data_IF_286759617247
#
_entry.id   IF_286759617247
#
_cell.length_a   1.000
_cell.length_b   1.000
_cell.length_c   1.000
_cell.angle_alpha   90.00
_cell.angle_beta   90.00
_cell.angle_gamma   90.00
#
_symmetry.space_group_name_H-M   'P 1'
#
loop_
_entity.id
_entity.type
_entity.pdbx_description
1 polymer ?
#
# COMPACT_ATOMS: atom_id res chain seq x y z
N UNK A 1 19.97 14.81 9.42
CA UNK A 1 19.19 13.62 9.66
C UNK A 1 18.96 13.83 8.12
N UNK A 2 18.55 12.23 7.71
CA UNK A 2 18.62 11.93 5.79
C UNK A 2 17.09 11.80 6.17
N UNK A 3 16.51 12.28 5.16
CA UNK A 3 14.90 12.48 4.56
C UNK A 3 14.61 11.36 4.08
N UNK A 4 13.62 10.56 4.18
CA UNK A 4 13.30 9.49 3.59
C UNK A 4 12.01 9.32 2.98
N UNK A 5 12.27 8.16 2.31
CA UNK A 5 11.39 8.11 1.19
C UNK A 5 9.79 6.78 1.42
N UNK A 6 9.00 6.51 1.78
CA UNK A 6 7.83 5.25 1.78
C UNK A 6 6.88 4.68 0.66
N UNK A 7 7.23 4.23 -0.34
CA UNK A 7 6.39 3.88 -1.48
C UNK A 7 5.64 2.84 -1.60
N UNK A 8 5.68 2.01 0.23
CA UNK A 8 4.88 1.06 0.24
C UNK A 8 4.26 0.99 1.60
N UNK A 9 2.82 1.55 1.97
CA UNK A 9 2.67 1.58 3.02
C UNK A 9 0.82 1.63 2.79
N UNK A 10 0.74 0.54 3.49
CA UNK A 10 -1.01 0.28 3.39
C UNK A 10 -1.80 1.14 4.83
N UNK A 11 -2.58 1.81 4.16
CA UNK A 11 -3.58 2.48 5.21
C UNK A 11 -4.13 1.51 6.75
N UNK A 12 -5.09 0.66 6.35
CA UNK A 12 -5.32 -0.65 7.02
C UNK A 12 -4.50 -1.07 7.74
N UNK A 13 -3.58 -1.63 7.28
CA UNK A 13 -1.91 -2.09 7.77
C UNK A 13 -1.40 -1.07 8.66
N UNK A 14 -1.38 0.30 8.69
CA UNK A 14 -0.47 1.17 9.10
C UNK A 14 -1.32 2.20 9.84
N UNK A 15 -2.55 1.71 10.40
CA UNK A 15 -3.14 2.69 11.48
C UNK A 15 -2.21 2.70 13.34
N UNK A 16 -2.24 3.55 13.67
CA UNK A 16 -1.36 3.72 15.50
C UNK A 16 -3.09 3.24 16.52
N UNK A 17 -2.34 3.16 17.51
CA UNK A 17 -3.30 2.16 18.67
C UNK A 17 -4.37 3.81 18.71
N UNK A 18 -3.80 4.98 18.80
CA UNK A 18 -4.45 5.89 19.13
C UNK A 18 -5.14 5.74 18.34
N UNK A 19 -5.31 6.06 16.60
CA UNK A 19 -6.01 6.29 15.90
C UNK A 19 -7.05 4.79 15.52
N UNK A 20 -6.84 4.21 16.25
CA UNK A 20 -7.92 3.12 16.22
C UNK A 20 -9.08 3.46 17.13
N UNK A 21 -7.98 3.79 18.44
CA UNK A 21 -9.51 4.26 19.21
C UNK A 21 -10.19 5.32 19.18
N UNK A 22 -9.38 6.05 18.47
CA UNK A 22 -10.43 7.41 17.60
C UNK A 22 -11.10 6.86 17.32
N UNK A 23 -11.04 5.71 16.20
CA UNK A 23 -11.76 5.34 15.22
C UNK A 23 -13.11 4.74 15.79
N UNK A 24 -12.80 4.18 16.84
CA UNK A 24 -13.41 2.85 17.55
C UNK A 24 -14.35 4.15 18.31
N UNK A 25 -13.92 4.62 18.79
CA UNK A 25 -14.52 5.72 19.89
C UNK A 25 -15.75 6.93 19.07
N UNK A 26 -15.62 7.56 17.72
CA UNK A 26 -16.72 7.98 17.13
C UNK A 26 -17.60 7.25 16.55
N UNK A 27 -17.70 5.56 16.32
CA UNK A 27 -18.43 4.60 15.75
C UNK A 27 -19.59 3.92 17.60
N UNK A 28 -18.75 4.40 18.50
CA UNK A 28 -19.50 3.87 19.68
C UNK A 28 -19.06 2.60 20.03
N UNK A 29 -17.84 1.97 19.83
CA UNK A 29 -17.19 1.07 19.80
C UNK A 29 -16.05 0.78 21.06
N UNK A 30 -16.61 -0.03 22.42
CA UNK A 30 -15.73 -0.02 23.17
C UNK A 30 -14.77 -0.96 22.97
N UNK A 31 -13.68 -0.43 23.42
CA UNK A 31 -12.15 -0.82 23.73
C UNK A 31 -11.69 -1.27 25.24
N UNK A 32 -11.93 -2.57 25.33
CA UNK A 32 -11.50 -3.13 26.65
C UNK A 32 -10.54 -2.90 27.09
N UNK A 33 -9.17 -3.38 26.85
CA UNK A 33 -7.74 -3.17 26.68
C UNK A 33 -6.77 -2.69 25.83
N UNK A 34 -5.92 -2.35 25.78
CA UNK A 34 -4.82 -2.11 24.87
C UNK A 34 -4.27 -3.13 24.40
N UNK A 35 -4.12 -4.25 25.35
CA UNK A 35 -3.58 -5.47 24.99
C UNK A 35 -4.02 -6.53 24.34
N UNK A 36 -5.41 -6.53 24.62
CA UNK A 36 -6.26 -6.96 23.51
C UNK A 36 -6.17 -6.40 22.02
N UNK A 37 -6.57 -4.97 22.11
CA UNK A 37 -6.11 -4.41 20.73
C UNK A 37 -5.06 -4.71 19.78
N UNK A 38 -3.61 -4.61 20.76
CA UNK A 38 -2.33 -4.77 20.01
C UNK A 38 -2.48 -6.24 19.11
N UNK A 39 -3.14 -7.47 20.03
CA UNK A 39 -3.42 -9.06 19.31
C UNK A 39 -3.77 -8.84 18.08
N UNK A 40 -5.18 -8.14 17.73
CA UNK A 40 -5.84 -7.50 16.96
C UNK A 40 -5.38 -7.16 15.73
N UNK A 41 -4.54 -6.08 15.96
CA UNK A 41 -3.96 -5.30 14.93
C UNK A 41 -2.27 -5.57 14.67
N UNK A 42 -1.63 -6.57 15.39
CA UNK A 42 -0.21 -6.99 15.24
C UNK A 42 -0.11 -8.79 15.16
N UNK A 43 1.10 -8.98 14.16
CA UNK A 43 1.21 -10.40 14.84
C UNK A 43 1.87 -10.17 15.88
N UNK A 44 1.57 -11.70 15.99
CA UNK A 44 2.89 -12.31 16.87
C UNK A 44 4.32 -12.92 16.63
N UNK A 45 5.07 -12.61 17.21
CA UNK A 45 6.55 -13.71 17.06
C UNK A 45 6.79 -14.79 15.97
N UNK A 46 5.21 -15.68 16.60
CA UNK A 46 5.54 -17.00 15.76
C UNK A 46 4.57 -16.99 14.61
N UNK A 47 4.15 -15.63 14.07
CA UNK A 47 3.35 -15.80 12.97
C UNK A 47 4.40 -16.40 11.93
N UNK A 48 3.33 -17.51 11.14
CA UNK A 48 3.36 -18.39 10.23
C UNK A 48 3.90 -17.84 8.99
N UNK A 49 3.02 -17.32 8.22
CA UNK A 49 3.11 -16.99 7.36
C UNK A 49 2.26 -15.35 6.93
N UNK A 50 2.10 -15.18 5.55
CA UNK A 50 1.53 -14.10 4.64
C UNK A 50 -0.11 -14.24 4.74
N UNK A 51 -0.75 -15.26 5.08
CA UNK A 51 -2.41 -15.64 5.44
C UNK A 51 -2.41 -15.51 6.42
N UNK A 52 -1.86 -15.71 7.50
CA UNK A 52 -2.05 -15.29 8.95
C UNK A 52 -1.62 -13.96 9.19
N UNK A 53 -0.62 -13.25 8.58
CA UNK A 53 -0.31 -11.77 8.42
C UNK A 53 -1.64 -10.90 8.15
N UNK A 54 -2.14 -11.03 7.43
CA UNK A 54 -3.38 -10.91 6.36
C UNK A 54 -4.36 -10.91 7.21
N UNK A 55 -4.69 -11.32 8.01
CA UNK A 55 -5.90 -11.67 9.79
C UNK A 55 -5.68 -10.60 10.21
N UNK A 56 -4.57 -9.45 10.37
CA UNK A 56 -4.49 -8.71 11.31
C UNK A 56 -5.35 -7.29 10.68
N UNK A 57 -5.37 -7.23 9.57
CA UNK A 57 -6.94 -6.30 8.45
C UNK A 57 -7.87 -6.09 9.27
N UNK A 58 -8.44 -7.16 9.48
CA UNK A 58 -9.57 -7.77 9.62
C UNK A 58 -10.41 -6.60 10.40
N UNK A 59 -9.88 -6.13 11.52
CA UNK A 59 -10.09 -5.25 12.67
C UNK A 59 -10.36 -4.20 12.07
N UNK A 60 -8.64 -3.14 12.41
CA UNK A 60 -8.95 -1.81 10.63
C UNK A 60 -9.83 -1.95 9.60
N UNK A 61 -10.14 -3.02 8.53
CA UNK A 61 -11.27 -3.00 8.13
C UNK A 61 -12.57 -2.20 8.52
N UNK A 62 -12.57 -3.08 9.75
CA UNK A 62 -14.27 -3.25 10.00
C UNK A 62 -14.21 -1.64 10.29
N UNK A 63 -13.24 -1.00 11.23
CA UNK A 63 -13.36 0.50 11.21
C UNK A 63 -13.54 1.40 10.02
N UNK A 64 -12.87 1.05 8.77
CA UNK A 64 -12.72 1.98 7.88
C UNK A 64 -13.91 1.70 6.52
N UNK A 65 -14.98 1.61 7.32
CA UNK A 65 -16.47 1.20 6.51
C UNK A 65 -17.68 2.82 6.41
N UNK A 66 -16.54 3.93 7.24
CA UNK A 66 -17.45 5.13 6.17
C UNK A 66 -16.76 6.26 6.32
N UNK A 67 -17.07 7.35 5.49
CA UNK A 67 -16.49 8.61 5.10
C UNK A 67 -15.58 9.25 6.08
N UNK A 68 -16.18 9.60 7.60
CA UNK A 68 -15.56 10.16 8.43
C UNK A 68 -14.41 9.31 8.85
N UNK A 69 -14.27 8.02 8.82
CA UNK A 69 -13.20 6.84 9.50
C UNK A 69 -11.93 7.28 8.44
N UNK A 70 -12.60 7.00 7.04
CA UNK A 70 -11.59 7.09 5.87
C UNK A 70 -10.60 8.37 5.65
N UNK A 71 -11.40 9.12 5.73
CA UNK A 71 -10.88 10.83 5.99
C UNK A 71 -9.83 10.69 7.10
N UNK A 72 -10.15 10.73 8.31
CA UNK A 72 -9.63 10.85 9.68
C UNK A 72 -8.51 9.48 9.13
N UNK A 73 -8.55 8.11 8.95
CA UNK A 73 -7.09 7.37 9.04
C UNK A 73 -6.53 8.07 7.94
N UNK A 74 -6.48 8.23 7.27
CA UNK A 74 -5.82 9.10 6.00
C UNK A 74 -4.91 10.37 6.51
N UNK A 75 -5.98 11.48 7.55
CA UNK A 75 -5.21 12.43 7.79
C UNK A 75 -4.34 12.23 8.73
N UNK A 76 -4.44 11.33 9.85
CA UNK A 76 -3.99 10.97 11.06
C UNK A 76 -2.76 9.82 10.80
N UNK A 77 -2.79 9.34 9.53
CA UNK A 77 -1.19 8.68 9.03
C UNK A 77 -0.43 9.64 7.82
N UNK A 78 -0.69 10.73 7.26
CA UNK A 78 -0.19 11.83 6.71
C UNK A 78 0.52 12.96 8.21
N UNK A 79 -0.51 12.57 9.09
CA UNK A 79 0.23 13.38 10.41
C UNK A 79 1.63 12.72 10.41
N UNK A 80 1.31 11.99 11.36
CA UNK A 80 1.90 10.87 11.76
C UNK A 80 3.46 10.70 10.95
N UNK A 81 3.25 10.32 9.54
CA UNK A 81 4.45 10.06 8.57
C UNK A 81 5.44 11.28 8.38
N UNK A 82 4.68 12.55 8.39
CA UNK A 82 5.28 14.15 8.43
C UNK A 82 6.19 14.11 9.70
N UNK A 83 5.61 13.78 10.80
CA UNK A 83 6.18 14.20 12.00
C UNK A 83 7.46 13.19 11.90
N UNK A 84 7.93 11.74 11.61
CA UNK A 84 8.83 11.07 11.21
C UNK A 84 10.05 11.21 10.36
N UNK A 85 9.64 12.93 9.76
CA UNK A 85 10.68 13.07 8.67
C UNK A 85 10.73 12.50 7.13
N UNK A 86 9.25 12.14 6.97
CA UNK A 86 9.09 11.54 5.69
C UNK A 86 9.22 12.87 4.77
N UNK A 87 10.26 12.89 3.46
CA UNK A 87 9.84 13.44 2.68
C UNK A 87 8.66 13.30 1.31
N UNK A 88 8.12 11.93 1.33
CA UNK A 88 7.12 11.48 0.33
C UNK A 88 6.65 10.25 1.00
N UNK A 89 5.68 10.24 0.69
CA UNK A 89 5.14 9.05 1.09
C UNK A 89 4.09 8.53 0.00
N UNK A 90 3.44 6.86 -0.35
CA UNK A 90 2.29 6.74 -1.14
C UNK A 90 1.51 5.62 -0.17
N UNK A 91 0.81 6.34 -0.20
CA UNK A 91 -0.68 5.50 0.69
C UNK A 91 -1.78 4.47 -0.15
N UNK A 92 -1.62 3.27 0.40
CA UNK A 92 -2.37 2.69 -0.63
C UNK A 92 -3.65 1.85 -0.26
N UNK A 93 -4.34 1.70 -0.63
CA UNK A 93 -5.49 0.57 -0.15
C UNK A 93 -6.16 -0.05 -1.31
N UNK A 94 -7.04 -0.75 -0.68
CA UNK A 94 -7.91 -1.29 -1.79
C UNK A 94 -9.80 -1.07 -1.69
N UNK A 95 -10.07 0.13 -2.35
CA UNK A 95 -11.45 0.76 -1.92
C UNK A 95 -12.62 -0.11 -1.88
N UNK A 96 -12.37 -1.21 -2.58
CA UNK A 96 -13.50 -2.49 -2.24
C UNK A 96 -13.75 -2.92 -1.65
N UNK A 97 -12.60 -3.13 -0.28
CA UNK A 97 -12.50 -3.96 1.22
C UNK A 97 -13.25 -2.88 2.33
N UNK A 98 -13.72 -1.44 1.54
CA UNK A 98 -14.49 -0.77 2.41
C UNK A 98 -15.83 0.02 2.38
N UNK A 99 -16.49 -1.09 1.13
CA UNK A 99 -17.94 -0.67 0.92
C UNK A 99 -19.40 -1.63 1.75
N UNK A 100 -18.52 -2.33 2.78
CA UNK A 100 -19.50 -3.34 3.53
C UNK A 100 -20.46 -2.65 4.05
N UNK A 101 -20.82 -1.24 4.86
CA UNK A 101 -21.49 -0.05 4.82
C UNK A 101 -22.11 0.54 4.21
N UNK A 102 -22.15 0.06 2.94
CA UNK A 102 -23.09 0.82 1.41
C UNK A 102 -22.04 2.16 0.82
N UNK A 103 -21.09 2.41 0.84
CA UNK A 103 -20.28 3.41 0.60
C UNK A 103 -20.13 2.31 -0.88
N UNK A 104 -19.97 3.28 -2.04
CA UNK A 104 -19.25 3.39 -3.10
C UNK A 104 -17.85 3.46 -3.20
N UNK A 105 -16.84 2.28 -3.90
CA UNK A 105 -15.34 2.84 -4.17
C UNK A 105 -15.33 4.09 -4.42
N UNK A 106 -15.96 4.77 -5.22
CA UNK A 106 -15.78 6.21 -5.77
C UNK A 106 -16.10 6.82 -4.14
N UNK A 107 -17.01 6.99 -3.47
CA UNK A 107 -16.75 7.77 -2.41
C UNK A 107 -15.88 7.33 -1.48
N UNK A 108 -15.32 6.15 -1.20
CA UNK A 108 -14.26 5.31 -0.09
C UNK A 108 -12.82 6.93 -1.02
N UNK A 109 -12.61 7.02 -1.91
CA UNK A 109 -11.32 7.14 -2.78
C UNK A 109 -11.59 8.36 -2.83
N UNK A 110 -13.05 9.21 -2.80
CA UNK A 110 -13.12 10.88 -2.77
C UNK A 110 -12.73 10.67 -0.72
N UNK A 111 -13.32 10.12 -0.17
CA UNK A 111 -13.26 10.55 1.39
C UNK A 111 -11.36 10.45 1.67
N UNK A 112 -11.07 9.58 0.83
CA UNK A 112 -9.10 9.49 1.44
C UNK A 112 -8.92 10.77 0.61
N UNK A 113 -8.89 11.26 -0.31
CA UNK A 113 -8.53 12.25 -0.75
C UNK A 113 -8.66 13.56 -0.27
N UNK A 114 -9.76 13.53 0.69
CA UNK A 114 -10.18 14.41 1.44
C UNK A 114 -9.74 14.95 2.81
N UNK A 115 -9.24 13.39 3.27
CA UNK A 115 -8.72 13.47 4.37
C UNK A 115 -6.94 14.07 3.98
N UNK A 116 -6.49 12.97 2.65
CA UNK A 116 -4.99 14.09 2.26
C UNK A 116 -5.14 15.22 2.12
N UNK A 117 -6.30 16.39 1.50
CA UNK A 117 -5.97 17.74 1.23
C UNK A 117 -6.39 18.21 2.39
N UNK A 118 -6.93 17.86 3.66
CA UNK A 118 -6.98 18.48 5.07
C UNK A 118 -5.81 18.35 5.75
N UNK A 119 -4.78 17.22 5.71
CA UNK A 119 -3.63 17.66 6.20
C UNK A 119 -2.69 18.52 5.82
N UNK A 120 -2.80 18.76 4.28
CA UNK A 120 -1.73 19.12 3.33
C UNK A 120 -2.21 20.78 3.62
N UNK A 121 -3.37 21.15 3.69
CA UNK A 121 -4.16 23.02 4.37
C UNK A 121 -3.97 22.58 5.53
N UNK A 122 -3.74 22.06 6.51
CA UNK A 122 -3.22 22.24 8.01
C UNK A 122 -1.30 22.49 7.55
N UNK A 123 -0.78 21.47 7.10
CA UNK A 123 0.77 21.32 7.10
C UNK A 123 1.35 22.91 6.39
N UNK A 124 0.26 23.22 5.01
CA UNK A 124 0.91 24.66 4.32
C UNK A 124 0.59 25.43 5.18
N UNK A 125 -0.54 25.65 5.88
CA UNK A 125 -0.79 27.01 7.25
C UNK A 125 0.30 27.10 7.99
N UNK A 126 1.13 25.61 8.62
CA UNK A 126 1.73 25.60 9.63
C UNK A 126 2.95 25.80 9.02
N UNK A 127 3.69 25.36 8.29
CA UNK A 127 5.06 26.22 7.70
C UNK A 127 4.80 27.29 6.87
N UNK A 128 3.49 28.04 6.63
CA UNK A 128 3.38 28.96 5.66
C UNK A 128 3.93 29.32 4.63
N UNK A 129 3.40 28.27 3.82
CA UNK A 129 3.62 27.87 2.58
C UNK A 129 2.95 28.72 1.45
N UNK A 130 3.38 29.20 0.77
CA UNK A 130 3.24 30.25 -0.34
C UNK A 130 2.76 29.27 -1.94
N UNK A 131 1.49 30.19 -2.48
CA UNK A 131 0.86 29.10 -3.61
C UNK A 131 2.14 28.65 -4.59
N UNK A 132 2.50 27.41 -5.18
CA UNK A 132 3.18 27.00 -5.94
C UNK A 132 4.47 26.17 -5.15
N UNK A 133 4.62 26.41 -3.49
CA UNK A 133 5.89 26.13 -2.76
C UNK A 133 5.74 24.65 -2.65
N UNK A 134 6.52 23.88 -2.59
CA UNK A 134 6.63 22.62 -2.47
C UNK A 134 6.69 22.58 -0.51
N UNK A 135 5.60 21.43 0.06
CA UNK A 135 5.74 21.68 1.70
C UNK A 135 6.81 20.53 1.85
N UNK A 136 6.98 20.60 3.54
CA UNK A 136 7.63 20.06 3.66
C UNK A 136 8.04 18.19 3.54
N UNK A 137 6.46 17.68 3.56
CA UNK A 137 6.23 16.45 3.04
C UNK A 137 4.79 16.38 2.32
N UNK A 138 5.18 15.14 1.51
CA UNK A 138 4.07 15.22 0.35
C UNK A 138 3.92 13.41 0.11
N UNK A 139 1.94 13.73 -0.24
CA UNK A 139 2.08 11.92 0.23
C UNK A 139 0.85 11.70 -1.31
N UNK A 140 0.55 11.00 -1.85
CA UNK A 140 0.11 10.59 -2.94
C UNK A 140 -0.68 9.00 -2.75
N UNK A 141 -2.06 8.88 -3.52
CA UNK A 141 -2.79 7.77 -3.22
C UNK A 141 -2.55 6.80 -4.08
N UNK A 142 -2.43 5.25 -4.03
CA UNK A 142 -2.63 4.15 -4.47
C UNK A 142 -3.68 2.99 -4.72
N UNK A 143 -4.11 2.79 -4.93
CA UNK A 143 -5.43 2.23 -5.32
C UNK A 143 -5.25 0.59 -5.24
N UNK A 144 -5.38 -0.48 -4.65
CA UNK A 144 -5.21 -2.05 -4.57
C UNK A 144 -6.66 -2.58 -5.42
N UNK A 145 -6.06 -3.33 -6.41
CA UNK A 145 -6.67 -4.66 -6.64
C UNK A 145 -6.68 -5.67 -5.58
N UNK A 146 -7.55 -6.12 -5.37
CA UNK A 146 -7.08 -7.37 -4.61
C UNK A 146 -7.48 -8.61 -5.54
N UNK A 147 -6.31 -9.64 -4.82
CA UNK A 147 -6.30 -11.31 -4.99
C UNK A 147 -7.26 -12.01 -4.84
N UNK A 148 -7.77 -12.33 -5.31
CA UNK A 148 -9.37 -13.54 -4.61
C UNK A 148 -9.52 -13.76 -6.30
N UNK A 149 -11.04 -15.04 -5.48
CA UNK A 149 -11.73 -15.18 -6.92
C UNK A 149 -13.72 -14.51 -6.43
N UNK A 150 -14.02 -14.57 -7.53
CA UNK A 150 -15.04 -13.50 -7.95
C UNK A 150 -15.41 -12.44 -7.12
N UNK A 151 -14.02 -11.86 -7.38
CA UNK A 151 -14.06 -9.70 -7.42
C UNK A 151 -13.61 -9.30 -8.74
N UNK A 152 -13.68 -10.17 -9.70
CA UNK A 152 -13.24 -9.29 -10.90
C UNK A 152 -13.94 -8.20 -11.61
N UNK A 153 -14.86 -8.08 -11.16
CA UNK A 153 -15.53 -6.89 -11.05
C UNK A 153 -15.32 -5.82 -10.70
N UNK A 154 -15.24 -5.78 -9.04
CA UNK A 154 -14.59 -5.11 -8.27
C UNK A 154 -13.43 -4.40 -8.17
N UNK A 155 -12.43 -5.41 -9.11
CA UNK A 155 -10.90 -4.49 -9.51
C UNK A 155 -11.29 -3.85 -10.64
N UNK A 156 -11.94 -4.08 -11.93
CA UNK A 156 -12.06 -3.76 -13.02
C UNK A 156 -12.83 -2.38 -12.64
N UNK A 157 -13.49 -1.83 -11.83
CA UNK A 157 -14.09 -0.94 -10.93
C UNK A 157 -13.15 -0.34 -10.57
N UNK A 158 -12.23 -0.88 -9.65
CA UNK A 158 -11.04 -0.09 -9.30
C UNK A 158 -10.20 0.39 -9.77
N UNK A 159 -10.19 -0.08 -11.47
CA UNK A 159 -9.26 0.64 -12.49
C UNK A 159 -9.92 1.60 -12.95
N UNK A 160 -11.33 1.73 -13.17
CA UNK A 160 -12.25 2.53 -13.65
C UNK A 160 -11.93 3.76 -12.89
N UNK A 161 -12.41 3.49 -11.58
CA UNK A 161 -11.73 5.03 -10.48
C UNK A 161 -10.82 5.61 -10.85
N UNK A 162 -9.78 4.70 -10.70
CA UNK A 162 -8.17 4.96 -10.82
C UNK A 162 -7.76 5.73 -12.09
N UNK A 163 -8.02 5.87 -13.28
CA UNK A 163 -8.44 6.66 -14.39
C UNK A 163 -9.27 8.28 -14.33
N UNK A 164 -10.13 7.62 -13.55
CA UNK A 164 -10.85 9.16 -13.37
C UNK A 164 -10.47 9.90 -12.49
N UNK A 165 -9.57 9.32 -11.19
CA UNK A 165 -9.31 10.52 -10.63
C UNK A 165 -7.47 10.04 -10.35
N UNK A 166 -7.23 9.90 -11.55
CA UNK A 166 -5.58 9.78 -11.90
C UNK A 166 -4.86 11.59 -12.17
N UNK A 167 -3.94 11.20 -11.57
CA UNK A 167 -2.93 12.49 -11.16
C UNK A 167 -1.96 12.28 -11.26
N UNK A 168 -0.27 13.08 -12.34
CA UNK A 168 0.79 12.92 -11.75
C UNK A 168 1.41 13.21 -10.42
N UNK A 169 0.79 14.24 -9.95
CA UNK A 169 1.47 14.96 -8.82
C UNK A 169 0.34 15.23 -7.15
N UNK A 170 -0.81 14.78 -7.49
CA UNK A 170 -2.08 15.46 -6.38
C UNK A 170 -3.50 14.38 -6.78
N UNK A 171 -2.82 13.30 -5.65
CA UNK A 171 -4.37 12.63 -5.92
C UNK A 171 -3.71 10.65 -5.98
N UNK A 172 -4.30 10.66 -6.97
CA UNK A 172 -4.56 8.78 -7.51
C UNK A 172 -3.33 9.06 -8.28
N UNK A 173 -2.36 7.88 -8.12
CA UNK A 173 -0.90 8.22 -8.70
C UNK A 173 -0.62 7.17 -9.77
N UNK A 174 -0.97 5.54 -9.11
CA UNK A 174 -0.60 4.45 -9.58
C UNK A 174 -2.48 3.72 -9.10
N UNK A 175 -2.37 2.52 -9.80
CA UNK A 175 -3.03 1.07 -9.11
C UNK A 175 -1.98 0.27 -8.80
N UNK A 176 -2.34 -1.06 -7.45
CA UNK A 176 -1.60 -2.11 -7.35
C UNK A 176 -2.41 -3.17 -7.44
N UNK A 177 -1.65 -4.67 -6.97
CA UNK A 177 -2.18 -6.05 -6.61
C UNK A 177 -1.76 -6.22 -5.43
N UNK A 178 -2.72 -6.08 -4.82
CA UNK A 178 -2.54 -7.06 -3.40
C UNK A 178 -3.10 -7.90 -3.05
N UNK A 179 -3.05 -8.56 -2.05
CA UNK A 179 -3.60 -9.71 -1.32
C UNK A 179 -2.57 -11.16 -1.20
N UNK A 180 -3.38 -11.85 -1.04
CA UNK A 180 -2.52 -13.87 -0.67
C UNK A 180 -2.07 -14.41 -2.07
N UNK A 181 -0.88 -13.85 -2.25
CA UNK A 181 -0.04 -14.31 -3.47
C UNK A 181 0.06 -15.32 -3.84
N UNK A 182 0.39 -16.56 -2.58
CA UNK A 182 0.60 -17.95 -2.91
C UNK A 182 -0.84 -18.44 -3.38
N UNK A 183 -1.82 -18.15 -3.04
CA UNK A 183 -2.80 -18.87 -3.30
C UNK A 183 -3.86 -18.06 -4.64
N UNK A 184 -3.24 -17.10 -5.26
CA UNK A 184 -3.87 -16.20 -6.64
C UNK A 184 -2.68 -15.91 -7.02
N UNK A 185 -1.90 -16.43 -8.54
CA UNK A 185 -0.98 -16.23 -8.76
C UNK A 185 -0.83 -15.02 -9.82
N UNK A 186 -0.08 -14.49 -9.91
CA UNK A 186 -0.07 -13.09 -10.77
C UNK A 186 -0.50 -13.36 -11.87
N UNK A 187 0.07 -14.47 -12.35
CA UNK A 187 -0.45 -15.01 -14.11
C UNK A 187 -1.70 -14.69 -14.49
N UNK A 188 -2.75 -14.48 -13.52
CA UNK A 188 -4.61 -14.72 -13.19
C UNK A 188 -4.96 -12.94 -13.75
N UNK A 189 -4.07 -12.43 -13.19
CA UNK A 189 -4.35 -10.94 -13.29
C UNK A 189 -3.91 -10.00 -14.84
N UNK A 190 -3.49 -10.90 -15.73
CA UNK A 190 -2.98 -10.44 -17.17
C UNK A 190 -3.71 -9.50 -17.61
N UNK A 191 -5.01 -9.50 -17.68
CA UNK A 191 -6.15 -9.00 -18.55
C UNK A 191 -6.40 -7.42 -17.63
N UNK A 192 -6.38 -7.49 -16.36
CA UNK A 192 -6.44 -6.37 -15.78
C UNK A 192 -5.44 -5.20 -16.11
N UNK A 193 -4.14 -5.65 -16.27
CA UNK A 193 -3.02 -5.21 -16.21
C UNK A 193 -2.84 -4.41 -17.46
N UNK A 194 -3.58 -5.05 -18.58
CA UNK A 194 -3.86 -4.72 -19.94
C UNK A 194 -4.60 -3.60 -19.95
N UNK A 195 -5.44 -3.63 -19.25
CA UNK A 195 -6.90 -2.81 -19.24
C UNK A 195 -6.11 -1.73 -18.43
N UNK A 196 -5.19 -1.77 -17.37
CA UNK A 196 -5.03 -0.56 -16.73
C UNK A 196 -3.74 0.49 -17.13
N UNK A 197 -2.74 -0.44 -18.04
CA UNK A 197 -1.94 0.13 -19.05
C UNK A 197 -2.75 1.00 -20.39
N UNK A 198 -3.89 0.16 -21.18
CA UNK A 198 -4.51 0.91 -22.22
C UNK A 198 -5.34 2.32 -21.67
N UNK A 199 -5.70 2.46 -20.60
CA UNK A 199 -5.68 4.09 -19.76
C UNK A 199 -4.80 4.36 -19.35
N UNK A 200 -3.58 4.20 -19.41
CA UNK A 200 -2.65 4.82 -19.00
C UNK A 200 -2.19 5.23 -17.54
N UNK A 201 -2.84 4.29 -16.66
CA UNK A 201 -2.21 4.43 -15.46
C UNK A 201 -1.06 3.66 -15.13
N UNK A 202 -0.36 4.50 -14.04
CA UNK A 202 0.46 3.73 -13.83
C UNK A 202 0.48 2.47 -12.88
N UNK A 203 0.75 1.79 -12.65
CA UNK A 203 1.06 0.34 -11.53
C UNK A 203 2.14 0.05 -11.08
N UNK A 204 2.03 -0.75 -9.66
CA UNK A 204 2.82 -1.62 -9.55
C UNK A 204 2.03 -3.24 -8.48
N UNK A 205 3.06 -3.83 -8.49
CA UNK A 205 2.53 -4.84 -8.19
C UNK A 205 3.51 -5.63 -7.33
N UNK A 206 2.60 -6.41 -6.02
CA UNK A 206 3.25 -7.25 -4.99
C UNK A 206 3.66 -8.45 -5.61
N UNK A 207 4.85 -8.83 -5.75
CA UNK A 207 5.17 -10.09 -6.46
C UNK A 207 7.16 -10.70 -5.93
N UNK A 208 6.21 -11.57 -5.91
CA UNK A 208 7.91 -12.49 -5.04
C UNK A 208 7.93 -12.24 -3.57
N UNK A 209 6.59 -11.85 -2.83
CA UNK A 209 6.88 -12.18 -1.42
C UNK A 209 6.51 -13.19 -0.93
N UNK A 210 5.05 -13.76 -1.49
CA UNK A 210 4.93 -15.47 -0.71
C UNK A 210 5.12 -16.53 -2.43
N UNK A 211 5.19 -15.96 -3.27
CA UNK A 211 5.73 -16.82 -4.79
C UNK A 211 7.09 -16.52 -4.81
N UNK A 212 7.35 -17.28 -5.72
CA UNK A 212 8.80 -17.09 -6.67
C UNK A 212 9.12 -16.46 -7.38
N UNK A 213 10.19 -16.76 -8.16
CA UNK A 213 10.81 -15.05 -9.03
C UNK A 213 10.02 -15.61 -10.51
N UNK A 214 8.86 -16.24 -10.57
CA UNK A 214 7.96 -16.74 -11.54
C UNK A 214 6.98 -15.62 -11.51
N UNK A 215 6.46 -15.07 -10.30
CA UNK A 215 5.23 -13.76 -10.30
C UNK A 215 6.07 -12.67 -10.64
N UNK A 216 7.14 -12.44 -10.51
CA UNK A 216 8.16 -10.92 -10.39
C UNK A 216 8.32 -11.29 -11.84
N UNK A 217 8.64 -12.01 -12.74
CA UNK A 217 8.70 -12.05 -13.61
C UNK A 217 7.64 -11.76 -14.79
N UNK A 218 6.53 -12.24 -14.17
CA UNK A 218 5.21 -11.89 -14.82
C UNK A 218 4.65 -10.55 -14.45
N UNK A 219 5.20 -10.10 -13.38
CA UNK A 219 4.80 -8.03 -13.30
C UNK A 219 5.27 -7.12 -13.96
N UNK A 220 6.87 -7.92 -14.48
CA UNK A 220 7.99 -7.53 -15.60
C UNK A 220 6.91 -6.85 -17.04
N UNK A 221 6.35 -8.61 -17.44
CA UNK A 221 6.03 -8.70 -18.67
C UNK A 221 4.85 -7.98 -19.08
N UNK A 222 4.03 -8.14 -17.59
CA UNK A 222 2.82 -6.68 -17.65
C UNK A 222 3.50 -5.06 -17.92
N UNK A 223 4.79 -5.25 -17.89
CA UNK A 223 5.23 -3.85 -18.01
C UNK A 223 4.88 -2.68 -16.75
N UNK A 224 4.91 -3.17 -15.60
CA UNK A 224 5.10 -2.25 -14.50
C UNK A 224 6.63 -1.80 -14.11
N UNK A 225 6.74 -0.43 -13.89
CA UNK A 225 7.92 0.10 -13.31
C UNK A 225 8.31 -0.37 -11.74
N UNK A 226 7.60 -0.38 -11.26
CA UNK A 226 7.71 -0.99 -9.83
C UNK A 226 7.70 -2.25 -9.07
N UNK A 227 7.70 -2.82 -8.34
CA UNK A 227 7.16 -4.32 -8.13
C UNK A 227 7.23 -4.01 -6.14
N UNK A 228 6.07 -4.53 -5.67
CA UNK A 228 6.43 -4.72 -4.06
C UNK A 228 6.65 -6.06 -3.86
N UNK A 229 7.57 -5.50 -2.71
CA UNK A 229 8.48 -6.87 -2.12
C UNK A 229 9.58 -7.13 -3.45
N UNK A 230 9.67 -7.94 -4.06
CA UNK A 230 10.50 -8.69 -5.12
C UNK A 230 11.64 -9.74 -4.34
N UNK A 231 11.36 -9.80 -3.30
CA UNK A 231 12.81 -10.44 -2.20
C UNK A 231 13.45 -11.44 -3.00
N UNK A 232 11.73 -12.32 -3.75
CA UNK A 232 12.43 -13.87 -4.32
C UNK A 232 13.03 -13.36 -5.34
N UNK A 233 13.45 -12.41 -6.23
CA UNK A 233 14.59 -12.20 -7.53
C UNK A 233 15.71 -12.84 -7.37
N UNK A 234 16.08 -12.92 -6.01
CA UNK A 234 17.23 -13.30 -5.97
C UNK A 234 17.41 -14.69 -6.43
N UNK A 235 16.56 -15.68 -6.69
CA UNK A 235 16.90 -16.99 -6.47
C UNK A 235 16.82 -17.06 -8.75
N UNK A 236 16.77 -15.87 -9.04
CA UNK A 236 16.87 -15.73 -10.66
C UNK A 236 17.96 -14.51 -10.99
N UNK A 237 18.99 -15.07 -11.33
CA UNK A 237 20.26 -14.30 -11.61
C UNK A 237 19.57 -13.49 -13.43
N UNK A 238 18.79 -14.17 -13.95
CA UNK A 238 18.63 -13.75 -15.04
C UNK A 238 17.31 -12.34 -14.96
N UNK A 239 16.56 -12.63 -13.91
CA UNK A 239 15.38 -11.92 -13.65
C UNK A 239 15.79 -10.90 -12.99
N UNK A 240 17.63 -11.04 -11.77
CA UNK A 240 17.84 -9.73 -11.67
C UNK A 240 18.41 -8.70 -12.54
N UNK A 241 18.87 -9.43 -13.57
CA UNK A 241 19.61 -8.59 -14.66
C UNK A 241 18.11 -7.74 -15.76
N UNK A 242 17.29 -8.68 -15.76
CA UNK A 242 16.24 -7.60 -16.46
C UNK A 242 15.41 -6.59 -15.54
N UNK A 243 15.41 -6.90 -14.49
CA UNK A 243 14.71 -5.45 -13.62
C UNK A 243 15.90 -4.39 -13.39
N UNK A 244 17.41 -4.67 -13.32
CA UNK A 244 18.50 -3.87 -13.41
C UNK A 244 18.31 -3.01 -14.95
N UNK A 245 18.05 -3.53 -15.94
CA UNK A 245 18.49 -3.24 -17.32
C UNK A 245 17.11 -2.38 -17.59
N UNK A 246 16.13 -2.47 -17.06
CA UNK A 246 14.40 -1.90 -17.17
C UNK A 246 14.65 -1.08 -16.28
N UNK A 247 15.64 -0.61 -15.43
CA UNK A 247 15.03 0.50 -14.35
C UNK A 247 13.95 0.28 -13.70
N UNK A 248 13.51 -1.08 -13.01
CA UNK A 248 12.36 -1.43 -12.39
C UNK A 248 12.93 -1.08 -10.51
N UNK A 249 12.43 -0.58 -10.49
CA UNK A 249 12.27 -0.41 -8.68
C UNK A 249 11.32 -1.07 -8.05
N UNK A 250 12.54 -2.25 -6.74
CA UNK A 250 11.88 -2.56 -5.76
C UNK A 250 11.47 -1.76 -4.98
N UNK A 251 10.02 -1.95 -3.98
CA UNK A 251 9.56 -1.34 -3.03
C UNK A 251 9.96 -2.30 -1.55
N UNK A 252 11.17 -1.92 -1.13
CA UNK A 252 11.56 -2.70 0.02
C UNK A 252 10.56 -2.87 1.26
N UNK A 253 9.99 -3.58 1.85
CA UNK A 253 9.25 -3.86 2.99
C UNK A 253 9.85 -4.93 4.20
N UNK A 254 11.23 -4.27 4.74
CA UNK A 254 11.67 -5.40 5.21
C UNK A 254 11.12 -6.09 6.26
N UNK A 255 10.53 -5.16 7.55
CA UNK A 255 9.83 -5.70 8.86
C UNK A 255 8.95 -6.29 8.11
N UNK A 256 7.73 -6.43 6.88
CA UNK A 256 6.85 -7.10 6.72
C UNK A 256 7.32 -8.51 6.05
N UNK A 257 8.48 -8.78 5.37
CA UNK A 257 9.07 -9.67 5.18
C UNK A 257 9.45 -10.82 6.42
N UNK A 258 9.87 -10.18 7.56
CA UNK A 258 10.38 -10.74 8.92
C UNK A 258 9.30 -11.07 9.31
N UNK A 259 8.29 -10.52 9.26
CA UNK A 259 6.64 -10.74 9.92
C UNK A 259 6.12 -12.09 9.27
N UNK A 260 5.91 -12.21 8.00
CA UNK A 260 5.57 -12.91 6.87
C UNK A 260 6.22 -13.94 6.95
N UNK A 261 7.33 -14.09 7.54
CA UNK A 261 8.53 -15.32 7.38
C UNK A 261 8.94 -15.71 6.15
N UNK A 262 9.11 -14.50 5.19
CA UNK A 262 9.79 -14.58 4.06
C UNK A 262 11.55 -14.92 3.89
N UNK A 263 11.58 -13.76 5.00
CA UNK A 263 12.85 -13.73 5.63
C UNK A 263 13.18 -14.35 7.24
N UNK A 264 14.15 -15.41 7.71
CA UNK A 264 14.20 -15.33 9.21
C UNK A 264 15.29 -14.08 9.87
N UNK A 265 15.71 -13.55 9.02
CA UNK A 265 16.89 -12.34 10.17
C UNK A 265 16.86 -11.41 9.12
N UNK A 266 16.69 -10.01 9.39
CA UNK A 266 16.92 -9.09 8.88
C UNK A 266 18.06 -8.55 7.70
N UNK A 267 19.28 -9.43 8.34
CA UNK A 267 20.88 -9.26 7.36
C UNK A 267 20.40 -10.24 6.79
N UNK A 268 19.10 -11.00 6.42
CA UNK A 268 19.68 -12.06 5.37
C UNK A 268 18.42 -11.77 4.04
N UNK A 269 17.79 -10.18 4.39
CA UNK A 269 16.86 -9.89 3.04
C UNK A 269 18.28 -9.49 2.45
N UNK A 270 17.58 -9.91 0.89
CA UNK A 270 18.89 -10.03 -0.17
C UNK A 270 18.52 -8.71 -0.51
N UNK A 271 18.64 -7.27 0.04
CA UNK A 271 18.26 -6.35 -0.99
C UNK A 271 19.74 -5.31 -0.96
N UNK A 272 20.71 -6.24 0.24
CA UNK A 272 22.50 -5.29 0.33
C UNK A 272 22.68 -6.31 -1.41
N UNK A 273 22.50 -7.30 -1.77
CA UNK A 273 22.53 -7.59 -3.11
C UNK A 273 21.91 -6.88 -4.02
N UNK A 274 21.40 -6.60 -4.08
CA UNK A 274 20.93 -6.00 -5.49
C UNK A 274 21.34 -4.29 -5.04
N UNK A 275 22.91 -4.53 -5.29
CA UNK A 275 23.90 -2.82 -5.24
C UNK A 275 23.51 -2.65 -6.72
N UNK A 276 22.35 -1.40 -7.04
CA UNK A 276 22.63 -1.63 -8.09
C UNK A 276 24.16 -0.43 -8.74
N UNK A 277 24.61 -0.52 -9.94
CA UNK A 277 26.00 -0.14 -9.77
C UNK A 277 25.79 1.18 -9.81
N UNK A 278 26.17 1.87 -8.59
CA UNK A 278 26.46 3.71 -8.39
C UNK A 278 27.02 3.95 -9.34
N UNK A 279 26.48 4.52 -10.89
CA UNK A 279 27.53 5.25 -11.63
C UNK A 279 27.44 6.82 -11.13
#
# INVERSE_FOLDING_TARGET
>A
MERLVDLHVHLDGSLSLETVKELAARQGIEIQNDDILIKKLQVSKDCRDLNEYLTKFEYPLMLLQTIDSIEYAVYSLMKRQSEQNLLYSEIRFAPQLHTKKGLSQEEVVTASLKGRQKYFDELRQKENIKEGDIPSFYSNIILCCMRGNGNEMENEETIRIAAEFLSDSDGVVAVDLAGAEALFPTSDYEKLFAHARAEGIPFTIHAGEAAGPESIRQAVDYGTARIGHGVNCIHDKNLMNIIAEKGITLELCPTSNLNTKIVNDIKAVSYTHLTLPTT
#
